data_IF_799232531383
#
_entry.id   IF_799232531383
#
_cell.length_a   1.000
_cell.length_b   1.000
_cell.length_c   1.000
_cell.angle_alpha   90.00
_cell.angle_beta   90.00
_cell.angle_gamma   90.00
#
_symmetry.space_group_name_H-M   'P 1'
#
loop_
_entity.id
_entity.type
_entity.pdbx_description
1 polymer ?
#
# COMPACT_ATOMS: atom_id res chain seq x y z
N UNK A 1 -19.70 -19.36 30.11
CA UNK A 1 -18.87 -20.18 28.33
C UNK A 1 -18.86 -18.38 27.33
N UNK A 2 -19.99 -17.39 28.11
CA UNK A 2 -19.90 -16.17 26.75
C UNK A 2 -18.49 -15.40 27.08
N UNK A 3 -17.72 -15.66 28.24
CA UNK A 3 -16.65 -15.08 28.35
C UNK A 3 -15.30 -14.95 27.21
N UNK A 4 -15.43 -16.23 26.70
CA UNK A 4 -14.19 -16.99 25.90
C UNK A 4 -14.77 -16.20 24.58
N UNK A 5 -16.31 -15.78 24.24
CA UNK A 5 -16.24 -15.70 23.16
C UNK A 5 -16.48 -14.09 22.65
N UNK A 6 -16.16 -13.04 23.87
CA UNK A 6 -15.87 -11.58 23.29
C UNK A 6 -14.76 -11.59 22.61
N UNK A 7 -13.49 -11.72 23.43
CA UNK A 7 -11.99 -11.90 23.01
C UNK A 7 -11.89 -12.60 21.55
N UNK A 8 -12.81 -13.74 21.47
CA UNK A 8 -12.80 -13.93 20.12
C UNK A 8 -13.27 -13.33 18.69
N UNK A 9 -14.07 -12.57 19.19
CA UNK A 9 -15.29 -12.00 18.04
C UNK A 9 -14.12 -11.00 18.16
N UNK A 10 -13.57 -10.24 18.77
CA UNK A 10 -13.01 -8.81 18.82
C UNK A 10 -11.25 -9.24 18.18
N UNK A 11 -10.49 -10.26 18.03
CA UNK A 11 -9.78 -10.92 17.17
C UNK A 11 -10.23 -10.81 16.22
N UNK A 12 -11.23 -11.60 15.71
CA UNK A 12 -11.86 -11.57 14.33
C UNK A 12 -11.96 -10.46 13.36
N UNK A 13 -12.71 -9.05 14.26
CA UNK A 13 -12.90 -8.14 13.93
C UNK A 13 -11.50 -7.43 13.75
N UNK A 14 -10.38 -7.16 14.47
CA UNK A 14 -9.18 -6.99 14.19
C UNK A 14 -8.59 -7.31 13.15
N UNK A 15 -8.53 -9.11 12.72
CA UNK A 15 -8.62 -9.55 11.51
C UNK A 15 -9.16 -9.55 10.28
N UNK A 16 -10.20 -8.38 10.45
CA UNK A 16 -11.52 -8.42 9.28
C UNK A 16 -10.68 -6.72 8.94
N UNK A 17 -10.37 -5.73 10.07
CA UNK A 17 -9.77 -4.96 9.50
C UNK A 17 -8.15 -4.95 9.13
N UNK A 18 -7.87 -5.69 9.34
CA UNK A 18 -6.17 -5.63 8.91
C UNK A 18 -6.43 -6.25 7.22
N UNK A 19 -7.16 -6.98 6.95
CA UNK A 19 -7.85 -7.50 5.54
C UNK A 19 -8.10 -6.69 4.78
N UNK A 20 -8.99 -5.93 5.61
CA UNK A 20 -9.63 -4.48 4.18
C UNK A 20 -8.25 -4.15 4.22
N UNK A 21 -7.76 -3.62 4.89
CA UNK A 21 -6.45 -2.70 4.37
C UNK A 21 -5.40 -3.21 3.78
N UNK A 22 -4.96 -4.64 3.64
CA UNK A 22 -4.12 -5.17 2.45
C UNK A 22 -5.16 -5.27 1.40
N UNK A 23 -6.08 -5.17 1.18
CA UNK A 23 -6.85 -5.18 0.00
C UNK A 23 -6.86 -3.64 -0.64
N UNK A 24 -7.70 -2.60 -0.02
CA UNK A 24 -7.27 -1.18 0.12
C UNK A 24 -5.38 -0.75 -0.55
N UNK A 25 -4.51 -1.51 0.02
CA UNK A 25 -3.08 -1.48 0.11
C UNK A 25 -2.92 -1.85 -1.76
N UNK A 26 -3.52 -3.07 -1.82
CA UNK A 26 -3.35 -3.97 -3.01
C UNK A 26 -3.96 -3.12 -4.17
N UNK A 27 -4.86 -2.76 -3.99
CA UNK A 27 -5.66 -1.59 -4.77
C UNK A 27 -4.97 -0.74 -5.31
N UNK A 28 -4.61 0.29 -4.66
CA UNK A 28 -3.88 1.35 -4.83
C UNK A 28 -2.45 1.16 -5.36
N UNK A 29 -1.45 0.43 -4.80
CA UNK A 29 -0.54 -0.59 -5.43
C UNK A 29 -0.51 -0.81 -6.75
N UNK A 30 -1.85 -1.44 -7.22
CA UNK A 30 -2.09 -1.38 -8.73
C UNK A 30 -2.39 -0.85 -9.26
N UNK A 31 -2.82 0.30 -8.76
CA UNK A 31 -3.12 1.74 -9.75
C UNK A 31 -2.05 2.32 -10.05
N UNK A 32 -0.95 2.26 -9.22
CA UNK A 32 0.22 3.36 -8.59
C UNK A 32 0.98 2.63 -9.91
N UNK A 33 1.22 1.47 -9.52
CA UNK A 33 2.34 0.82 -10.65
C UNK A 33 1.69 1.86 -12.12
N UNK A 34 0.70 1.60 -12.67
CA UNK A 34 0.25 2.19 -14.01
C UNK A 34 0.53 3.14 -14.43
N UNK A 35 -0.12 4.06 -13.08
CA UNK A 35 -0.05 5.83 -13.33
C UNK A 35 1.90 6.11 -13.22
N UNK A 36 3.02 4.86 -12.56
CA UNK A 36 4.28 4.99 -12.27
C UNK A 36 4.51 4.72 -13.63
N UNK A 37 3.79 3.74 -14.73
CA UNK A 37 4.71 3.69 -16.01
C UNK A 37 3.88 4.61 -17.14
N UNK A 38 2.63 5.59 -16.82
CA UNK A 38 2.36 6.44 -18.13
C UNK A 38 3.08 7.51 -17.58
N UNK A 39 3.73 8.21 -16.01
CA UNK A 39 4.25 9.21 -16.27
C UNK A 39 5.34 9.60 -16.12
N UNK A 40 6.32 7.82 -16.39
CA UNK A 40 7.65 7.92 -16.56
C UNK A 40 8.69 7.73 -15.51
N UNK A 41 8.04 7.34 -14.12
CA UNK A 41 8.54 7.03 -13.19
C UNK A 41 7.89 8.04 -11.54
N UNK A 42 9.07 8.53 -10.89
CA UNK A 42 8.23 8.76 -9.84
C UNK A 42 8.38 10.56 -9.53
N UNK A 43 7.07 10.87 -9.23
CA UNK A 43 6.89 12.12 -10.17
C UNK A 43 6.63 12.75 -8.72
N UNK A 44 6.43 13.85 -8.14
CA UNK A 44 6.10 15.06 -7.57
C UNK A 44 4.26 14.64 -7.36
N UNK A 45 3.56 14.94 -8.34
CA UNK A 45 2.18 14.80 -8.98
C UNK A 45 1.72 12.94 -8.72
N UNK A 46 2.45 12.04 -8.99
CA UNK A 46 2.23 10.32 -8.46
C UNK A 46 2.11 10.31 -7.39
N UNK A 47 2.98 11.18 -6.19
CA UNK A 47 3.05 10.51 -4.82
C UNK A 47 2.00 11.57 -4.33
N UNK A 48 1.41 13.00 -5.16
CA UNK A 48 0.26 13.88 -4.36
C UNK A 48 -1.22 12.83 -4.78
N UNK A 49 -0.86 12.55 -6.13
CA UNK A 49 -2.09 11.17 -6.25
C UNK A 49 -2.44 10.00 -5.00
N UNK A 50 -1.10 9.36 -5.01
CA UNK A 50 -1.01 8.27 -4.02
C UNK A 50 -1.39 8.64 -2.68
N UNK A 51 -1.14 9.99 -2.26
CA UNK A 51 -1.26 9.74 -1.24
C UNK A 51 -2.92 10.51 -0.71
N UNK A 52 -3.79 10.96 -2.20
CA UNK A 52 -5.18 11.09 -2.37
C UNK A 52 -5.89 9.91 -2.14
N UNK A 53 -5.46 9.18 -3.05
CA UNK A 53 -6.05 7.31 -3.14
C UNK A 53 -5.63 6.57 -1.81
N UNK A 54 -4.37 6.92 -0.87
CA UNK A 54 -4.47 5.97 0.31
C UNK A 54 -5.82 6.14 1.49
N UNK A 55 -5.67 8.01 1.24
CA UNK A 55 -6.42 8.80 2.03
C UNK A 55 -7.89 8.23 1.85
N UNK A 56 -8.33 7.93 0.07
CA UNK A 56 -9.77 8.17 -0.20
C UNK A 56 -10.11 6.37 0.53
N UNK A 57 -8.94 5.59 0.20
CA UNK A 57 -9.05 4.05 0.42
C UNK A 57 -8.94 4.01 2.31
N UNK A 58 -9.34 5.16 2.75
CA UNK A 58 -8.91 5.05 4.58
C UNK A 58 -7.75 4.34 5.34
N UNK A 59 -6.68 4.77 4.25
CA UNK A 59 -5.55 4.10 4.83
C UNK A 59 -4.78 5.56 5.29
N UNK A 60 -4.00 5.46 6.22
CA UNK A 60 -3.23 6.66 6.89
C UNK A 60 -1.83 6.93 5.87
N UNK A 61 -1.98 8.11 4.96
CA UNK A 61 -1.11 8.07 4.15
C UNK A 61 0.44 8.48 4.59
N UNK A 62 0.33 8.94 5.50
CA UNK A 62 1.94 9.17 6.58
C UNK A 62 2.37 7.86 7.05
N UNK A 63 1.98 7.04 7.75
CA UNK A 63 1.93 5.48 7.67
C UNK A 63 2.40 4.49 6.53
N UNK A 64 2.22 5.12 5.22
CA UNK A 64 2.58 4.21 4.28
C UNK A 64 3.64 4.80 3.90
N UNK A 65 4.93 3.58 3.40
CA UNK A 65 6.26 3.89 2.80
C UNK A 65 5.64 3.40 1.70
N UNK A 66 5.89 4.49 0.47
CA UNK A 66 6.02 4.80 -0.99
C UNK A 66 7.10 4.41 -1.11
N UNK A 67 7.47 3.19 -2.27
CA UNK A 67 9.41 2.73 -3.20
C UNK A 67 8.62 3.07 -4.10
N UNK A 68 9.43 3.78 -5.65
CA UNK A 68 9.01 3.27 -6.57
C UNK A 68 10.39 3.09 -7.25
N UNK A 69 10.46 1.80 -8.27
CA UNK A 69 11.95 1.61 -8.64
C UNK A 69 11.79 0.65 -10.15
N UNK A 70 12.78 1.99 -10.86
CA UNK A 70 13.48 2.54 -10.91
C UNK A 70 12.77 3.76 -11.15
N UNK A 71 13.74 4.96 -10.36
CA UNK A 71 12.99 5.88 -9.87
C UNK A 71 12.29 6.85 -11.37
N UNK A 72 13.26 7.05 -12.33
CA UNK A 72 13.18 7.22 -13.86
C UNK A 72 13.83 5.90 -14.74
N UNK A 73 12.78 4.82 -14.99
CA UNK A 73 12.87 3.94 -15.74
C UNK A 73 12.89 3.93 -17.71
N UNK A 74 14.02 3.64 -18.29
CA UNK A 74 14.09 3.73 -19.15
C UNK A 74 13.16 3.40 -20.36
N UNK A 75 13.04 3.26 -21.35
CA UNK A 75 11.34 3.04 -22.04
C UNK A 75 11.55 1.28 -21.94
N UNK A 76 10.01 1.08 -22.06
CA UNK A 76 9.77 -0.34 -22.06
C UNK A 76 10.96 -0.85 -20.66
N UNK A 77 11.43 -0.40 -19.50
CA UNK A 77 12.02 -0.70 -18.55
C UNK A 77 11.05 -1.38 -17.20
N UNK A 78 11.06 -2.15 -16.77
CA UNK A 78 10.07 -2.94 -15.82
C UNK A 78 10.32 -1.13 -14.65
N UNK A 79 9.31 -1.14 -14.06
CA UNK A 79 8.62 -0.17 -13.10
C UNK A 79 8.13 -0.91 -12.16
N UNK A 80 8.59 -1.05 -10.64
CA UNK A 80 8.38 -1.69 -9.94
C UNK A 80 7.39 -0.41 -8.85
N UNK A 81 6.22 -0.87 -7.92
CA UNK A 81 6.15 0.10 -7.25
C UNK A 81 5.77 -0.52 -5.73
N UNK A 82 6.16 -0.04 -4.73
CA UNK A 82 5.74 -1.16 -3.28
C UNK A 82 5.30 -0.26 -2.48
N UNK A 83 4.54 -0.52 -1.87
CA UNK A 83 3.68 0.21 -1.02
C UNK A 83 4.27 -0.60 0.53
N UNK A 84 4.23 0.26 1.85
CA UNK A 84 4.43 -0.22 3.23
C UNK A 84 3.87 0.24 4.25
N UNK A 85 2.46 -0.38 4.81
CA UNK A 85 1.80 -0.13 6.16
C UNK A 85 2.43 -0.39 7.21
N UNK A 86 3.01 0.44 8.46
CA UNK A 86 2.89 -0.39 9.94
C UNK A 86 1.63 -0.30 10.52
N UNK A 87 1.28 -1.42 10.95
CA UNK A 87 -0.25 -1.26 11.36
C UNK A 87 0.17 -1.88 13.21
N UNK A 88 -0.57 -1.22 14.03
CA UNK A 88 -0.63 -1.78 15.41
C UNK A 88 -1.73 -2.40 15.38
N UNK A 89 -1.71 -3.68 15.84
CA UNK A 89 -3.34 -4.70 16.39
C UNK A 89 -2.87 -5.01 17.51
N UNK A 90 -4.31 -4.87 18.65
CA UNK A 90 -4.57 -5.53 19.60
C UNK A 90 -5.54 -6.36 19.87
N UNK A 91 -4.46 -7.61 19.97
CA UNK A 91 -5.36 -9.05 20.12
C UNK A 91 -5.53 -9.17 21.36
N UNK A 92 -6.74 -9.55 21.81
CA UNK A 92 -7.56 -10.40 22.98
C UNK A 92 -6.76 -11.12 23.88
N UNK A 93 -5.91 -11.29 24.78
CA UNK A 93 -5.34 -12.24 25.41
C UNK A 93 -3.88 -12.05 24.89
N UNK A 94 -3.34 -11.98 23.96
CA UNK A 94 -2.06 -11.48 23.29
C UNK A 94 -1.07 -10.67 23.02
N UNK A 95 -2.09 -9.61 23.56
CA UNK A 95 -1.21 -8.09 23.93
C UNK A 95 -1.45 -7.05 22.16
N UNK A 96 -0.64 -5.91 22.42
CA UNK A 96 -0.28 -5.52 21.16
C UNK A 96 0.63 -6.14 20.29
N UNK A 97 1.14 -6.32 18.73
CA UNK A 97 1.41 -6.85 17.69
C UNK A 97 1.72 -5.74 16.39
N UNK A 98 2.88 -5.43 16.57
CA UNK A 98 3.06 -4.65 15.01
C UNK A 98 3.13 -5.68 14.05
N UNK A 99 2.39 -4.94 13.22
CA UNK A 99 2.48 -5.56 11.66
C UNK A 99 3.05 -5.17 10.60
N UNK A 100 3.41 -5.70 9.83
CA UNK A 100 4.07 -4.74 8.45
C UNK A 100 3.34 -5.50 7.21
N UNK A 101 2.32 -4.54 6.85
CA UNK A 101 1.34 -4.94 5.66
C UNK A 101 2.39 -4.15 4.45
N UNK A 102 2.45 -5.33 3.28
CA UNK A 102 3.52 -4.83 2.02
C UNK A 102 2.67 -5.10 1.03
N UNK A 103 2.62 -4.33 0.26
CA UNK A 103 2.22 -4.90 -1.43
C UNK A 103 3.15 -4.42 -2.44
N UNK A 104 3.29 -5.27 -3.67
CA UNK A 104 3.90 -4.84 -4.48
C UNK A 104 3.57 -5.20 -6.10
N UNK A 105 3.60 -4.38 -6.92
CA UNK A 105 3.29 -4.60 -8.21
C UNK A 105 3.89 -4.00 -9.42
N UNK A 106 4.45 -4.66 -10.82
CA UNK A 106 5.53 -4.18 -11.44
C UNK A 106 4.12 -4.16 -13.22
N UNK A 107 4.86 -3.35 -13.57
CA UNK A 107 4.51 -2.64 -15.00
C UNK A 107 5.41 -2.43 -15.75
N UNK A 108 5.51 -2.14 -16.73
CA UNK A 108 6.49 -1.90 -17.80
C UNK A 108 6.45 -0.01 -18.26
N UNK A 109 7.67 0.68 -18.52
CA UNK A 109 7.27 1.98 -19.00
C UNK A 109 7.06 2.46 -20.09
N UNK A 110 6.04 2.71 -20.47
CA UNK A 110 5.30 3.54 -21.79
C UNK A 110 5.84 4.97 -21.86
N UNK A 111 6.58 5.46 -21.11
CA UNK A 111 6.67 6.92 -21.79
C UNK A 111 8.24 7.00 -21.89
N UNK A 112 8.76 6.90 -23.17
CA UNK A 112 9.91 7.22 -23.66
C UNK A 112 10.92 8.35 -23.32
N UNK A 113 12.27 8.09 -22.63
CA UNK A 113 12.64 9.10 -22.45
C UNK A 113 12.52 10.74 -22.81
N UNK A 114 11.80 11.52 -21.46
CA UNK A 114 11.99 13.11 -21.44
C UNK A 114 13.47 13.76 -21.02
N UNK A 115 14.31 13.44 -21.43
CA UNK A 115 15.78 13.86 -21.39
C UNK A 115 15.16 15.44 -21.31
N UNK A 116 15.58 15.71 -20.48
CA UNK A 116 15.63 17.40 -19.56
C UNK A 116 16.97 18.05 -20.57
#
# INVERSE_FOLDING_TARGET
MLSLLAPLFAAMIALGDLWADQVALDHVAAVAVRRAAAAGGDSAQLRASLRSDLAAAGLPADSVTVRVDPAAPAWQQPIKVRLSLSRSIQIPLLGSRDLQLSSQFAARNEVGEVAA
#
